data_IF_276281195776
#
_entry.id   IF_276281195776
#
_cell.length_a   1.000
_cell.length_b   1.000
_cell.length_c   1.000
_cell.angle_alpha   90.00
_cell.angle_beta   90.00
_cell.angle_gamma   90.00
#
_symmetry.space_group_name_H-M   'P 1'
#
loop_
_entity.id
_entity.type
_entity.pdbx_description
1 polymer ?
#
# COMPACT_ATOMS: atom_id res chain seq x y z
N UNK A 1 15.60 0.72 16.04
CA UNK A 1 15.31 1.20 14.92
C UNK A 1 13.93 1.53 14.91
N UNK A 2 13.13 2.83 14.96
CA UNK A 2 11.49 3.37 14.43
C UNK A 2 11.20 2.16 13.25
N UNK A 3 10.26 1.93 13.57
CA UNK A 3 9.23 1.07 11.94
C UNK A 3 8.30 2.30 11.65
N UNK A 4 8.63 1.99 9.87
CA UNK A 4 7.27 2.75 9.17
C UNK A 4 6.28 1.81 8.35
N UNK A 5 5.08 2.32 8.33
CA UNK A 5 4.27 1.74 7.38
C UNK A 5 4.44 2.45 5.57
N UNK A 6 4.42 1.64 4.78
CA UNK A 6 4.28 2.61 3.83
C UNK A 6 3.12 1.89 3.04
N UNK A 7 1.83 3.19 3.01
CA UNK A 7 0.65 2.59 2.75
C UNK A 7 0.92 3.19 1.43
N UNK A 8 0.43 2.05 0.16
CA UNK A 8 0.92 1.86 -0.91
C UNK A 8 -0.79 2.18 -1.82
N UNK A 9 -1.52 3.53 -2.39
CA UNK A 9 -2.45 3.80 -2.83
C UNK A 9 -1.86 4.56 -4.32
N UNK A 10 -3.62 3.23 -4.91
CA UNK A 10 -3.06 3.64 -6.47
C UNK A 10 -4.52 3.67 -7.08
N UNK A 11 -4.84 4.43 -8.08
CA UNK A 11 -6.19 4.06 -9.20
C UNK A 11 -5.86 2.36 -9.69
N UNK A 12 -7.42 2.22 -9.13
CA UNK A 12 -7.42 1.18 -9.84
C UNK A 12 -7.03 0.64 -11.17
N UNK A 13 -7.29 1.97 -12.15
CA UNK A 13 -6.73 2.09 -13.33
C UNK A 13 -5.42 2.61 -13.93
N UNK A 14 -4.92 2.10 -12.83
CA UNK A 14 -2.87 2.38 -13.41
C UNK A 14 -2.74 1.41 -14.00
N UNK A 15 -2.80 -0.05 -13.85
CA UNK A 15 -1.90 -1.16 -14.38
C UNK A 15 -3.08 -2.00 -15.13
N UNK A 16 -4.11 -1.32 -15.86
CA UNK A 16 -5.60 -1.76 -16.53
C UNK A 16 -5.11 -1.67 -18.14
N UNK A 17 -4.86 -2.61 -18.55
CA UNK A 17 -4.16 -2.64 -20.31
C UNK A 17 -2.68 -3.34 -19.95
N UNK A 18 -2.19 -3.48 -19.03
CA UNK A 18 -0.52 -4.47 -19.00
C UNK A 18 -0.74 -5.61 -19.10
N UNK A 19 0.07 -6.13 -20.27
CA UNK A 19 0.25 -7.62 -20.46
C UNK A 19 0.57 -8.08 -19.33
N UNK A 20 -0.01 -9.54 -19.08
CA UNK A 20 0.57 -10.56 -18.31
C UNK A 20 1.97 -10.43 -18.02
N UNK A 21 2.92 -10.27 -18.96
CA UNK A 21 4.51 -10.16 -18.74
C UNK A 21 4.87 -9.16 -17.87
N UNK A 22 4.28 -8.05 -17.79
CA UNK A 22 4.54 -6.73 -17.72
C UNK A 22 4.19 -6.40 -16.37
N UNK A 23 2.33 -7.54 -15.95
CA UNK A 23 2.52 -7.68 -14.49
C UNK A 23 3.58 -7.94 -13.79
N UNK A 24 3.94 -9.23 -14.39
CA UNK A 24 4.84 -10.72 -13.73
C UNK A 24 5.93 -9.65 -13.23
N UNK A 25 6.24 -9.24 -14.41
CA UNK A 25 7.75 -8.00 -14.49
C UNK A 25 7.74 -7.18 -13.01
N UNK A 26 6.67 -6.45 -13.36
CA UNK A 26 5.96 -5.50 -11.44
C UNK A 26 6.06 -6.74 -10.40
N UNK A 27 5.58 -7.54 -10.55
CA UNK A 27 5.17 -8.25 -9.05
C UNK A 27 6.57 -8.60 -8.59
N UNK A 28 7.55 -9.06 -9.62
CA UNK A 28 8.92 -9.47 -9.59
C UNK A 28 9.97 -8.47 -8.99
N UNK A 29 9.94 -6.91 -9.38
CA UNK A 29 10.26 -5.39 -8.66
C UNK A 29 9.79 -5.45 -7.53
N UNK A 30 8.25 -5.56 -7.25
CA UNK A 30 8.03 -5.36 -5.48
C UNK A 30 8.64 -6.34 -4.70
N UNK A 31 8.86 -7.85 -4.99
CA UNK A 31 9.04 -8.70 -4.31
C UNK A 31 11.03 -8.53 -4.25
N UNK A 32 11.86 -7.70 -5.10
CA UNK A 32 12.42 -7.65 -5.31
C UNK A 32 13.10 -6.30 -4.05
N UNK A 33 12.00 -5.38 -4.04
CA UNK A 33 12.00 -4.51 -3.10
C UNK A 33 11.75 -4.94 -1.71
N UNK A 34 10.59 -5.63 -1.55
CA UNK A 34 10.53 -5.98 -0.57
C UNK A 34 11.38 -6.72 0.45
N UNK A 35 12.51 -8.04 -0.60
CA UNK A 35 13.29 -8.67 0.11
C UNK A 35 14.16 -7.71 0.73
N UNK A 36 14.78 -6.71 -0.29
CA UNK A 36 16.10 -5.82 -0.14
C UNK A 36 15.58 -4.28 0.93
N UNK A 37 14.39 -4.08 1.06
CA UNK A 37 14.00 -3.09 2.04
C UNK A 37 13.14 -3.24 3.21
N UNK A 38 12.24 -3.70 3.28
CA UNK A 38 10.99 -4.23 3.65
C UNK A 38 11.47 -5.01 4.83
N UNK A 39 10.90 -4.74 6.04
CA UNK A 39 10.81 -6.28 7.06
C UNK A 39 9.92 -6.84 6.94
N UNK A 40 8.41 -6.51 6.19
CA UNK A 40 6.96 -7.17 6.34
C UNK A 40 6.65 -6.30 5.15
N UNK A 41 5.63 -7.04 4.75
CA UNK A 41 4.41 -6.30 3.47
C UNK A 41 3.52 -7.44 3.43
N UNK A 42 2.27 -7.03 2.49
CA UNK A 42 1.58 -7.74 2.02
C UNK A 42 0.95 -7.05 0.82
N UNK A 43 0.06 -7.80 -0.30
CA UNK A 43 -0.23 -7.22 -1.22
C UNK A 43 -1.69 -7.01 -0.90
N UNK A 44 -2.98 -6.72 -1.13
CA UNK A 44 -4.40 -7.11 -0.73
C UNK A 44 -4.70 -6.82 -1.77
N UNK A 45 -6.27 -7.98 -1.78
CA UNK A 45 -6.84 -8.41 -3.27
C UNK A 45 -7.38 -7.16 -3.97
N UNK A 46 -7.68 -6.98 -5.15
CA UNK A 46 -8.06 -5.80 -5.80
C UNK A 46 -9.76 -6.09 -5.59
N UNK A 47 -10.00 -4.94 -5.74
CA UNK A 47 -11.41 -4.94 -6.21
C UNK A 47 -12.71 -5.31 -4.96
N UNK A 48 -11.93 -5.89 -3.67
CA UNK A 48 -12.86 -6.12 -2.92
C UNK A 48 -12.47 -6.15 -1.50
N UNK A 49 -13.24 -5.73 -0.09
CA UNK A 49 -13.65 -5.91 1.04
C UNK A 49 -14.44 -5.41 1.61
N UNK A 50 -14.26 -4.69 3.09
CA UNK A 50 -16.25 -4.76 3.36
C UNK A 50 -15.18 -3.47 4.71
N UNK A 51 -16.09 -2.28 4.64
CA UNK A 51 -16.14 -1.39 5.23
C UNK A 51 -17.31 -1.62 6.21
N UNK A 52 -16.03 -1.34 7.89
CA UNK A 52 -17.65 -0.90 8.77
C UNK A 52 -17.79 0.45 9.41
N UNK A 53 -18.80 0.99 9.35
CA UNK A 53 -19.19 1.82 10.03
C UNK A 53 -20.08 1.95 11.16
N UNK A 54 -20.40 3.29 12.13
CA UNK A 54 -21.78 2.91 12.75
C UNK A 54 -22.66 3.96 12.22
N UNK A 55 -23.59 3.36 12.62
CA UNK A 55 -24.93 4.02 11.57
C UNK A 55 -26.11 4.17 13.36
N UNK A 56 -26.32 5.39 13.35
CA UNK A 56 -27.48 4.99 14.57
C UNK A 56 -26.49 4.20 15.56
N UNK A 57 -26.06 4.25 16.22
CA UNK A 57 -25.04 3.81 17.35
C UNK A 57 -24.80 2.21 16.84
N UNK A 58 -24.99 1.52 15.46
CA UNK A 58 -24.99 0.33 15.55
C UNK A 58 -23.99 0.15 14.58
N UNK A 59 -22.65 -1.11 14.84
CA UNK A 59 -22.07 -0.90 13.03
C UNK A 59 -23.15 -1.51 11.89
N UNK A 60 -22.71 -0.76 10.83
CA UNK A 60 -23.42 -1.18 9.67
C UNK A 60 -21.74 -1.66 8.79
N UNK A 61 -22.18 -2.40 7.72
CA UNK A 61 -21.19 -3.44 7.08
C UNK A 61 -21.63 -2.57 5.64
N UNK A 62 -20.97 -2.14 4.80
CA UNK A 62 -20.65 -2.34 3.02
C UNK A 62 -19.63 -2.96 2.34
N UNK A 63 -20.01 -3.07 1.35
CA UNK A 63 -19.03 -3.65 0.48
C UNK A 63 -17.47 -2.18 0.23
N UNK A 64 -16.56 -2.82 -0.19
CA UNK A 64 -15.58 -2.08 0.30
C UNK A 64 -14.69 -2.48 -1.56
N UNK A 65 -13.59 -1.95 -1.50
CA UNK A 65 -13.07 -0.30 -0.28
C UNK A 65 -14.25 0.74 -1.06
N UNK A 66 -14.46 1.84 -0.36
CA UNK A 66 -15.00 2.68 -0.84
C UNK A 66 -15.22 3.45 -2.42
N UNK A 67 -16.15 3.62 -2.71
CA UNK A 67 -16.43 3.15 -4.26
C UNK A 67 -16.43 4.79 -4.60
N UNK A 68 -16.38 5.93 -3.96
CA UNK A 68 -15.84 7.13 -4.13
C UNK A 68 -14.15 7.80 -4.10
N UNK A 69 -13.85 6.94 -3.37
CA UNK A 69 -12.33 6.76 -3.21
C UNK A 69 -11.47 7.03 -4.77
N UNK A 70 -11.03 7.82 -5.09
CA UNK A 70 -10.03 8.24 -6.06
C UNK A 70 -8.97 7.03 -6.04
N UNK A 71 -8.42 7.01 -4.97
CA UNK A 71 -6.95 5.93 -4.53
C UNK A 71 -7.42 4.89 -3.45
N UNK A 72 -7.19 3.62 -3.64
CA UNK A 72 -7.04 2.60 -2.80
C UNK A 72 -6.14 2.26 -2.16
N UNK A 73 -5.83 1.94 -0.80
CA UNK A 73 -5.27 0.75 -0.43
C UNK A 73 -4.51 -0.02 -1.07
N UNK A 74 -3.73 -0.31 -1.80
CA UNK A 74 -3.67 -1.88 -2.48
C UNK A 74 -2.56 -2.79 -1.68
N UNK A 75 -1.99 -2.34 -1.01
CA UNK A 75 -0.96 -2.79 -0.07
C UNK A 75 0.21 -1.88 0.84
N UNK A 76 0.94 -2.70 1.82
CA UNK A 76 1.57 -2.06 2.28
C UNK A 76 2.82 -2.77 2.50
N UNK A 77 4.24 -1.71 2.67
CA UNK A 77 5.40 -2.64 3.44
C UNK A 77 5.76 -1.62 4.61
N UNK A 78 6.35 -2.67 5.60
CA UNK A 78 6.56 -2.23 6.76
C UNK A 78 8.55 -2.00 6.54
N UNK A 79 8.96 -0.64 7.00
CA UNK A 79 10.50 -1.14 6.59
C UNK A 79 11.24 0.36 8.28
N UNK A 80 12.47 -0.12 8.54
CA UNK A 80 12.79 0.32 9.47
C UNK A 80 13.63 1.30 8.94
N UNK A 81 13.42 2.67 9.72
CA UNK A 81 14.21 3.77 9.54
C UNK A 81 14.74 4.40 10.67
N UNK A 82 15.89 5.31 10.55
CA UNK A 82 15.90 6.46 11.84
C UNK A 82 14.77 7.27 12.22
N UNK A 83 14.38 7.78 11.05
CA UNK A 83 13.48 9.39 10.91
C UNK A 83 12.81 9.06 9.40
N UNK A 84 12.15 10.02 9.74
CA UNK A 84 10.38 10.21 8.32
C UNK A 84 11.92 10.13 7.73
N UNK A 85 13.00 11.34 7.60
CA UNK A 85 13.68 11.84 6.28
C UNK A 85 14.40 10.67 5.43
N UNK A 86 14.57 9.38 6.04
CA UNK A 86 15.32 8.68 5.81
C UNK A 86 14.24 7.33 5.32
N UNK A 87 13.36 7.08 6.25
CA UNK A 87 11.84 6.37 5.61
C UNK A 87 11.58 6.60 4.06
N UNK A 88 11.20 8.41 4.75
CA UNK A 88 10.88 8.82 2.78
C UNK A 88 11.86 8.83 1.85
N UNK A 89 13.01 8.86 1.90
CA UNK A 89 14.43 8.43 0.78
C UNK A 89 14.11 6.69 0.60
N UNK A 90 13.91 6.32 1.42
CA UNK A 90 13.93 4.53 1.14
C UNK A 90 12.48 4.71 0.35
N UNK A 91 11.34 4.99 0.56
CA UNK A 91 10.37 5.20 -0.20
C UNK A 91 10.22 5.27 -1.56
N UNK A 92 11.05 6.50 -1.82
CA UNK A 92 11.21 6.74 -3.42
C UNK A 92 12.03 5.95 -4.15
N UNK A 93 12.88 4.63 -3.84
CA UNK A 93 12.96 3.89 -4.54
C UNK A 93 12.09 2.66 -4.44
N UNK A 94 11.27 2.67 -3.66
CA UNK A 94 9.96 1.76 -4.46
C UNK A 94 8.93 1.81 -5.48
N UNK A 95 9.18 0.41 -6.18
CA UNK A 95 8.27 0.25 -7.48
C UNK A 95 7.13 0.98 -7.56
N UNK A 96 5.86 0.91 -6.74
CA UNK A 96 5.06 1.73 -6.29
C UNK A 96 4.83 3.10 -6.79
N UNK A 97 6.24 3.97 -6.67
CA UNK A 97 6.00 5.47 -6.72
C UNK A 97 6.02 5.40 -8.39
N UNK A 98 5.98 4.49 -9.40
CA UNK A 98 5.34 4.43 -11.31
C UNK A 98 4.09 4.42 -10.97
N UNK A 99 3.80 4.04 -9.98
CA UNK A 99 1.65 3.92 -10.12
C UNK A 99 0.73 4.90 -9.78
N UNK A 100 1.19 5.14 -8.27
CA UNK A 100 0.66 5.54 -7.31
C UNK A 100 1.77 6.06 -6.76
N UNK A 101 0.65 6.59 -4.91
CA UNK A 101 1.28 7.82 -3.87
C UNK A 101 1.94 6.79 -2.72
N UNK A 102 2.58 6.81 -2.30
CA UNK A 102 3.14 6.33 -0.96
C UNK A 102 2.92 7.13 0.43
N UNK A 103 2.13 6.78 1.20
CA UNK A 103 2.24 7.48 2.74
C UNK A 103 2.91 7.10 3.21
N UNK A 104 3.60 7.61 4.03
CA UNK A 104 5.01 7.07 5.05
C UNK A 104 4.67 7.67 6.17
N UNK A 105 3.86 6.28 7.38
CA UNK A 105 3.51 7.02 8.90
C UNK A 105 4.71 5.72 9.77
N UNK A 106 4.91 6.46 10.81
CA UNK A 106 5.73 6.15 11.64
C UNK A 106 4.51 5.04 13.04
N UNK A 107 5.03 3.76 12.88
CA UNK A 107 4.44 2.93 13.22
C UNK A 107 4.73 3.58 14.95
N UNK A 108 3.58 3.44 16.21
CA UNK A 108 4.09 3.92 16.97
C UNK A 108 4.05 2.51 18.17
N UNK A 109 4.95 2.34 19.14
CA UNK A 109 5.82 1.61 19.58
C UNK A 109 4.83 1.21 21.10
N UNK A 110 4.08 0.44 20.96
CA UNK A 110 3.50 -0.06 22.55
C UNK A 110 3.19 -0.29 23.37
#
# INVERSE_FOLDING_TARGET
MPQFILLLRDDRAAVNGSSPEELQQLMYKYQDWRRTKATGGQKLMDGEGRVLQKQNGKPSVIDGPFAEAKEVVGGFFVIEAANYDEAVEAAKTCPHMEFGTIEVRQIEKT
#
